data_IF_321594613063
#
_entry.id   IF_321594613063
#
_cell.length_a   1.000
_cell.length_b   1.000
_cell.length_c   1.000
_cell.angle_alpha   90.00
_cell.angle_beta   90.00
_cell.angle_gamma   90.00
#
_symmetry.space_group_name_H-M   'P 1'
#
loop_
_entity.id
_entity.type
_entity.pdbx_description
1 polymer ?
#
# COMPACT_ATOMS: atom_id res chain seq x y z
N UNK A 1 -16.50 15.62 2.08
CA UNK A 1 -16.18 14.15 2.72
C UNK A 1 -15.71 13.60 1.44
N UNK A 2 -14.61 13.09 1.60
CA UNK A 2 -13.58 12.11 0.58
C UNK A 2 -13.47 10.71 1.10
N UNK A 3 -14.34 9.85 0.23
CA UNK A 3 -14.18 8.20 0.24
C UNK A 3 -13.39 7.81 -0.70
N UNK A 4 -12.93 6.40 0.06
CA UNK A 4 -11.88 6.12 -0.56
C UNK A 4 -12.20 4.45 -0.69
N UNK A 5 -11.30 4.01 -1.28
CA UNK A 5 -11.42 2.38 -1.33
C UNK A 5 -10.18 1.60 -1.79
N UNK A 6 -9.96 0.29 -0.80
CA UNK A 6 -8.84 -0.37 -1.25
C UNK A 6 -8.52 -1.38 -2.19
N UNK A 7 -7.25 -1.07 -2.68
CA UNK A 7 -7.11 -1.83 -4.05
C UNK A 7 -7.46 -3.43 -4.06
N UNK A 8 -7.22 -3.84 -2.69
CA UNK A 8 -7.52 -5.33 -2.77
C UNK A 8 -9.38 -5.59 -3.00
N UNK A 9 -9.75 -4.60 -2.94
CA UNK A 9 -11.08 -4.85 -3.17
C UNK A 9 -11.47 -5.61 -5.14
N UNK A 10 -10.63 -5.72 -5.48
CA UNK A 10 -10.51 -5.72 -6.80
C UNK A 10 -9.75 -7.05 -7.43
N UNK A 11 -8.90 -7.76 -5.84
CA UNK A 11 -7.89 -8.26 -6.21
C UNK A 11 -7.51 -9.96 -5.45
N UNK A 12 -7.48 -11.07 -5.71
CA UNK A 12 -8.14 -11.89 -4.98
C UNK A 12 -6.18 -12.59 -4.59
N UNK A 13 -5.26 -11.53 -5.01
CA UNK A 13 -3.95 -11.82 -4.49
C UNK A 13 -3.44 -10.73 -3.99
N UNK A 14 -2.28 -10.56 -3.04
CA UNK A 14 -1.47 -9.60 -2.43
C UNK A 14 -0.67 -8.91 -3.38
N UNK A 15 -0.92 -7.53 -3.60
CA UNK A 15 0.42 -6.93 -4.97
C UNK A 15 -1.19 -6.57 -6.03
N UNK A 16 0.00 -5.65 -6.50
CA UNK A 16 -0.76 -5.05 -7.47
C UNK A 16 -0.47 -3.76 -8.52
N UNK A 17 -0.58 -3.86 -9.90
CA UNK A 17 -0.58 -2.62 -10.85
C UNK A 17 -1.02 -1.73 -10.05
N UNK A 18 -0.60 -0.49 -9.25
CA UNK A 18 -1.20 0.64 -8.25
C UNK A 18 -1.97 1.72 -9.89
N UNK A 19 -0.81 1.80 -10.72
CA UNK A 19 -1.12 3.07 -11.66
C UNK A 19 -2.72 2.98 -12.28
N UNK A 20 -3.11 1.36 -12.79
CA UNK A 20 -4.26 1.46 -13.36
C UNK A 20 -5.13 1.52 -11.96
N UNK A 21 -5.03 1.30 -10.83
CA UNK A 21 -6.14 1.01 -10.06
C UNK A 21 -6.12 3.02 -9.62
N UNK A 22 -5.26 4.01 -9.80
CA UNK A 22 -5.25 4.89 -9.81
C UNK A 22 -6.43 5.92 -10.61
N UNK A 23 -6.11 5.42 -11.68
CA UNK A 23 -7.04 5.92 -13.03
C UNK A 23 -8.31 5.31 -12.61
N UNK A 24 -8.78 4.31 -12.70
CA UNK A 24 -9.91 3.03 -11.90
C UNK A 24 -10.23 3.78 -10.90
N UNK A 25 -9.88 4.62 -9.47
CA UNK A 25 -10.52 5.35 -8.48
C UNK A 25 -10.72 6.48 -8.84
N UNK A 26 -10.43 7.23 -9.56
CA UNK A 26 -10.86 8.34 -10.41
C UNK A 26 -12.02 8.11 -11.34
N UNK A 27 -11.59 7.54 -11.94
CA UNK A 27 -13.21 7.06 -12.54
C UNK A 27 -14.71 7.13 -12.19
N UNK A 28 -14.01 6.04 -10.83
CA UNK A 28 -15.72 5.37 -10.49
C UNK A 28 -15.53 7.04 -9.17
N UNK A 29 -15.09 7.98 -9.21
CA UNK A 29 -15.65 8.62 -8.49
C UNK A 29 -14.65 9.06 -6.55
N UNK A 30 -13.90 8.31 -6.21
CA UNK A 30 -13.63 7.86 -5.42
C UNK A 30 -12.44 9.29 -5.55
N UNK A 31 -12.32 9.60 -4.50
CA UNK A 31 -11.22 10.90 -3.63
C UNK A 31 -9.59 9.79 -3.34
N UNK A 32 -9.41 8.54 -2.79
CA UNK A 32 -8.60 7.99 -2.32
C UNK A 32 -8.12 6.88 -2.55
N UNK A 33 -7.23 6.03 -2.70
CA UNK A 33 -7.15 5.12 -3.07
C UNK A 33 -6.47 4.14 -2.05
N UNK A 34 -6.65 3.51 -0.83
CA UNK A 34 -5.45 2.58 0.29
C UNK A 34 -4.67 1.49 -0.51
N UNK A 35 -3.59 1.59 -0.61
CA UNK A 35 -2.56 0.43 -1.20
C UNK A 35 -1.83 -0.60 -0.22
N UNK A 36 -1.68 -1.22 -0.46
CA UNK A 36 -0.58 -2.35 1.02
C UNK A 36 1.15 -1.39 0.44
N UNK A 37 1.53 -0.83 1.56
CA UNK A 37 2.82 -0.83 1.74
C UNK A 37 4.04 -1.48 1.54
N UNK A 38 3.69 -3.11 1.79
CA UNK A 38 4.57 -4.25 1.57
C UNK A 38 4.59 -4.01 0.17
N UNK A 39 3.73 -3.98 -0.64
CA UNK A 39 3.54 -3.58 -2.37
C UNK A 39 4.75 -2.97 -2.43
N UNK A 40 4.73 -1.87 -2.28
CA UNK A 40 6.04 -0.30 -2.26
C UNK A 40 6.97 -0.61 -1.98
N UNK A 41 7.49 -1.43 -1.05
CA UNK A 41 8.76 -1.59 -0.52
C UNK A 41 9.90 -2.15 -1.51
N UNK A 42 9.41 -2.90 -2.28
CA UNK A 42 9.47 -3.67 -3.25
C UNK A 42 9.48 -3.62 -4.73
N UNK A 43 8.97 -2.30 -4.65
CA UNK A 43 8.79 -1.34 -6.19
C UNK A 43 9.99 -0.89 -6.47
N UNK A 44 10.97 -0.71 -7.83
CA UNK A 44 11.89 0.06 -8.40
C UNK A 44 11.64 1.57 -7.65
N UNK A 45 12.18 2.88 -7.53
CA UNK A 45 12.37 3.76 -7.27
C UNK A 45 11.59 4.71 -8.63
N UNK A 46 12.14 4.29 -10.05
CA UNK A 46 11.34 4.62 -10.79
C UNK A 46 9.80 4.07 -10.86
N UNK A 47 9.31 3.13 -10.43
CA UNK A 47 7.76 2.72 -10.36
C UNK A 47 7.04 3.47 -9.28
N UNK A 48 7.86 4.03 -8.16
CA UNK A 48 6.91 4.88 -7.34
C UNK A 48 7.04 6.24 -7.91
N UNK A 49 7.98 6.58 -8.45
CA UNK A 49 8.21 7.97 -9.15
C UNK A 49 6.76 8.16 -9.96
N UNK A 50 6.64 6.83 -10.81
CA UNK A 50 5.28 7.14 -11.52
C UNK A 50 4.23 6.83 -10.82
N UNK A 51 3.65 6.29 -9.62
CA UNK A 51 2.71 6.63 -9.38
C UNK A 51 2.71 7.85 -8.30
N UNK A 52 3.45 8.41 -8.19
CA UNK A 52 3.44 9.49 -7.44
C UNK A 52 2.69 10.42 -8.97
N UNK A 53 3.67 10.97 -9.63
CA UNK A 53 3.02 11.29 -10.96
C UNK A 53 1.53 11.31 -11.35
N UNK A 54 1.14 9.90 -11.47
CA UNK A 54 0.03 9.43 -11.77
C UNK A 54 -0.99 9.66 -10.85
N UNK A 55 -0.82 9.53 -9.37
CA UNK A 55 -1.20 10.05 -8.44
C UNK A 55 -1.89 11.93 -8.19
N UNK A 56 -0.60 12.59 -8.51
CA UNK A 56 -0.97 13.98 -8.63
C UNK A 56 -1.50 13.94 -9.65
N UNK A 57 -1.20 13.79 -10.85
CA UNK A 57 -2.44 14.30 -12.17
C UNK A 57 -3.65 13.78 -11.83
N UNK A 58 -3.93 13.07 -11.37
CA UNK A 58 -5.21 12.03 -11.80
C UNK A 58 -6.06 12.84 -10.10
N UNK A 59 -5.32 13.37 -9.15
CA UNK A 59 -6.20 14.32 -7.90
C UNK A 59 -6.51 13.47 -7.11
N UNK A 60 -5.60 12.39 -7.04
CA UNK A 60 -6.27 10.78 -5.58
C UNK A 60 -4.65 11.02 -4.70
N UNK A 61 -5.66 11.09 -3.43
CA UNK A 61 -4.87 10.91 -2.39
C UNK A 61 -4.55 9.30 -2.30
N UNK A 62 -2.97 8.56 -1.73
CA UNK A 62 -2.64 7.29 -1.49
C UNK A 62 -2.58 7.60 0.09
N UNK A 63 -3.44 6.33 0.26
CA UNK A 63 -2.72 5.96 1.75
C UNK A 63 -2.42 4.56 2.03
N UNK A 64 -2.27 4.33 2.96
CA UNK A 64 -0.99 2.93 2.74
C UNK A 64 -1.64 1.75 3.83
N UNK A 65 -2.17 0.75 3.65
CA UNK A 65 -2.45 -0.24 4.87
C UNK A 65 -1.44 -1.70 4.80
N UNK A 66 -1.53 -1.64 5.72
CA UNK A 66 -0.82 -3.49 5.85
C UNK A 66 -1.52 -4.54 6.62
N UNK A 67 -1.51 -5.57 6.41
CA UNK A 67 -1.89 -7.15 7.19
C UNK A 67 -0.90 -7.77 7.32
N UNK A 68 0.20 -7.76 8.63
CA UNK A 68 1.08 -8.28 8.62
C UNK A 68 0.87 -10.28 8.31
N UNK A 69 1.90 -10.69 7.68
CA UNK A 69 2.03 -12.20 8.05
C UNK A 69 1.97 -12.78 9.25
N UNK A 70 1.80 -13.73 9.85
CA UNK A 70 2.12 -14.29 10.97
C UNK A 70 3.71 -14.43 11.51
N UNK A 71 4.67 -13.93 10.65
CA UNK A 71 5.81 -13.74 10.33
C UNK A 71 6.63 -12.76 11.05
N UNK A 72 5.84 -11.84 10.70
CA UNK A 72 5.51 -10.72 10.74
C UNK A 72 4.75 -9.56 11.67
N UNK A 73 3.93 -10.40 12.86
CA UNK A 73 3.31 -9.91 13.36
C UNK A 73 4.09 -9.41 15.02
N UNK A 74 3.53 -7.98 15.09
CA UNK A 74 4.08 -7.32 16.45
C UNK A 74 3.44 -8.03 17.50
N UNK A 75 2.35 -8.64 17.36
CA UNK A 75 1.28 -8.84 18.86
C UNK A 75 2.16 -10.31 18.99
N UNK A 76 3.00 -11.04 18.30
CA UNK A 76 3.54 -12.49 18.86
C UNK A 76 3.88 -12.55 20.08
N UNK A 77 3.64 -13.44 20.59
CA UNK A 77 4.45 -14.02 21.70
C UNK A 77 6.17 -14.35 21.60
N UNK A 78 6.52 -14.63 20.31
CA UNK A 78 7.59 -15.01 19.95
C UNK A 78 8.34 -14.02 19.78
N UNK A 79 9.63 -13.49 20.76
CA UNK A 79 10.46 -12.20 20.37
C UNK A 79 10.79 -12.17 19.18
N UNK A 80 10.92 -13.29 18.49
CA UNK A 80 12.17 -13.23 16.77
C UNK A 80 10.93 -12.56 16.07
N UNK A 81 10.32 -13.31 15.86
CA UNK A 81 8.86 -12.43 14.91
C UNK A 81 8.34 -11.25 15.81
N UNK A 82 8.54 -10.49 16.95
CA UNK A 82 8.10 -9.28 17.09
C UNK A 82 9.50 -8.45 16.77
N UNK A 83 10.70 -8.55 16.83
CA UNK A 83 12.19 -8.43 15.67
C UNK A 83 11.74 -8.05 14.97
N UNK A 84 11.53 -8.75 13.67
CA UNK A 84 10.89 -9.08 12.94
C UNK A 84 10.52 -7.73 12.27
N UNK A 85 9.03 -7.98 12.96
CA UNK A 85 8.00 -6.66 13.06
C UNK A 85 8.45 -5.42 12.55
N UNK A 86 9.00 -5.39 14.50
CA UNK A 86 9.88 -3.83 14.12
C UNK A 86 11.07 -3.33 13.09
N UNK A 87 11.15 -5.17 12.05
CA UNK A 87 12.30 -4.11 11.56
C UNK A 87 11.28 -3.98 10.08
N UNK A 88 10.68 -4.52 9.48
CA UNK A 88 9.95 -4.52 8.58
C UNK A 88 9.32 -2.66 8.42
N UNK A 89 8.80 -2.37 9.54
CA UNK A 89 8.36 -1.10 9.87
C UNK A 89 8.95 -0.10 9.69
N UNK A 90 10.18 -0.19 10.25
CA UNK A 90 11.31 0.70 10.13
C UNK A 90 12.14 0.82 8.59
N UNK A 91 12.09 0.39 8.24
CA UNK A 91 12.36 -0.73 7.01
C UNK A 91 11.18 -0.01 5.73
N UNK A 92 10.26 -0.12 5.83
CA UNK A 92 8.79 0.73 5.50
C UNK A 92 9.15 2.40 5.66
N UNK A 93 9.10 2.57 6.78
CA UNK A 93 9.05 3.85 7.17
C UNK A 93 9.89 4.57 7.67
N UNK A 94 11.26 4.87 6.69
CA UNK A 94 11.81 5.30 7.47
C UNK A 94 12.51 7.14 8.00
#
# INVERSE_FOLDING_TARGET
MQYGIYYAYWERQWGADYLKYVEKVKRLGFDILEISCAGLKDLPGEAILKLKECKDKEGISLTEGYGPRPDEDISSENPDIVKRAFQFWKDTFP
#
